data_IF_266489406713
#
_entry.id   IF_266489406713
#
_cell.length_a   1.000
_cell.length_b   1.000
_cell.length_c   1.000
_cell.angle_alpha   90.00
_cell.angle_beta   90.00
_cell.angle_gamma   90.00
#
_symmetry.space_group_name_H-M   'P 1'
#
loop_
_entity.id
_entity.type
_entity.pdbx_description
1 polymer ?
#
# COMPACT_ATOMS: atom_id res chain seq x y z
N UNK A 1 -46.47 76.84 -23.01
CA UNK A 1 -45.92 75.87 -21.60
C UNK A 1 -46.37 74.33 -20.98
N UNK A 2 -45.35 73.97 -20.53
CA UNK A 2 -45.79 72.86 -19.90
C UNK A 2 -45.99 71.49 -20.80
N UNK A 3 -45.03 70.07 -20.62
CA UNK A 3 -44.61 69.17 -20.49
C UNK A 3 -45.62 68.43 -19.74
N UNK A 4 -45.91 67.37 -20.16
CA UNK A 4 -45.35 65.94 -19.50
C UNK A 4 -46.10 64.89 -20.30
N UNK A 5 -45.31 63.75 -19.87
CA UNK A 5 -44.65 61.91 -20.28
C UNK A 5 -46.27 60.60 -20.28
N UNK A 6 -46.38 60.49 -20.51
CA UNK A 6 -46.56 58.95 -20.83
C UNK A 6 -46.44 57.72 -21.35
N UNK A 7 -44.98 57.24 -21.23
CA UNK A 7 -44.62 56.12 -21.21
C UNK A 7 -45.58 55.34 -21.74
N UNK A 8 -45.32 54.29 -22.53
CA UNK A 8 -45.73 52.44 -22.33
C UNK A 8 -44.64 51.67 -23.52
N UNK A 9 -44.25 50.98 -22.88
CA UNK A 9 -42.96 49.88 -23.58
C UNK A 9 -43.68 49.34 -24.74
N UNK A 10 -42.88 48.68 -25.82
CA UNK A 10 -43.06 48.07 -26.74
C UNK A 10 -41.93 46.75 -26.16
N UNK A 11 -42.40 45.28 -26.27
CA UNK A 11 -41.78 44.50 -26.18
C UNK A 11 -40.59 43.94 -27.52
N UNK A 12 -39.65 44.31 -27.35
CA UNK A 12 -38.05 43.84 -28.04
C UNK A 12 -38.35 42.04 -28.38
N UNK A 13 -38.83 41.71 -29.06
CA UNK A 13 -38.42 40.45 -29.50
C UNK A 13 -37.09 40.09 -29.58
N UNK A 14 -36.26 39.69 -28.78
CA UNK A 14 -35.06 38.77 -29.13
C UNK A 14 -34.74 37.75 -29.23
N UNK A 15 -34.64 38.15 -30.82
CA UNK A 15 -34.03 36.37 -31.20
C UNK A 15 -33.06 35.59 -30.31
N UNK A 16 -33.06 34.96 -29.39
CA UNK A 16 -32.23 34.02 -28.82
C UNK A 16 -31.92 32.94 -29.50
N UNK A 17 -30.75 33.08 -30.42
CA UNK A 17 -30.03 31.78 -30.94
C UNK A 17 -29.50 30.49 -30.23
N UNK A 18 -30.60 30.07 -29.85
CA UNK A 18 -30.25 28.84 -28.90
C UNK A 18 -29.12 28.02 -30.06
N UNK A 19 -28.07 28.14 -29.83
CA UNK A 19 -27.49 27.51 -30.60
C UNK A 19 -27.07 26.51 -29.58
N UNK A 20 -27.79 24.81 -29.85
CA UNK A 20 -27.68 24.05 -28.99
C UNK A 20 -26.37 23.01 -29.33
N UNK A 21 -25.34 23.47 -29.10
CA UNK A 21 -24.20 22.74 -28.65
C UNK A 21 -24.17 21.36 -28.13
N UNK A 22 -24.77 20.27 -29.35
CA UNK A 22 -24.31 18.84 -29.46
C UNK A 22 -22.78 18.61 -29.38
N UNK A 23 -22.14 19.16 -28.19
CA UNK A 23 -20.49 18.92 -28.11
C UNK A 23 -20.98 17.63 -27.35
N UNK A 24 -20.23 16.44 -27.90
CA UNK A 24 -20.25 15.32 -27.32
C UNK A 24 -18.76 15.73 -26.54
N UNK A 25 -19.15 16.35 -25.08
CA UNK A 25 -17.97 16.82 -24.22
C UNK A 25 -17.51 15.29 -24.08
N UNK A 26 -16.36 14.78 -24.84
CA UNK A 26 -15.61 13.16 -24.52
C UNK A 26 -14.92 14.24 -22.82
N UNK A 27 -15.10 13.10 -21.61
CA UNK A 27 -14.76 13.97 -20.38
C UNK A 27 -13.26 13.65 -20.55
N UNK A 28 -12.78 15.24 -19.90
CA UNK A 28 -11.45 15.56 -19.75
C UNK A 28 -10.67 14.08 -19.36
N UNK A 29 -9.59 13.42 -20.47
CA UNK A 29 -8.78 12.24 -19.82
C UNK A 29 -8.19 12.16 -18.86
N UNK A 30 -7.95 13.26 -17.97
CA UNK A 30 -7.29 13.41 -16.42
C UNK A 30 -8.50 13.83 -15.51
N UNK A 31 -8.50 13.78 -14.46
CA UNK A 31 -9.60 13.59 -13.11
C UNK A 31 -8.80 13.82 -12.03
N UNK A 32 -9.19 15.24 -11.09
CA UNK A 32 -9.11 14.97 -10.21
C UNK A 32 -9.68 13.77 -9.14
N UNK A 33 -8.82 13.32 -8.21
CA UNK A 33 -9.18 12.25 -7.87
C UNK A 33 -8.86 12.28 -6.26
N UNK A 34 -10.02 11.50 -5.55
CA UNK A 34 -9.86 11.92 -4.00
C UNK A 34 -9.36 10.41 -3.54
N UNK A 35 -8.55 10.26 -2.62
CA UNK A 35 -7.76 9.04 -2.13
C UNK A 35 -8.26 9.07 -0.30
N UNK A 36 -8.08 8.08 0.15
CA UNK A 36 -8.74 8.00 1.62
C UNK A 36 -7.33 7.40 2.28
N UNK A 37 -6.76 7.69 3.22
CA UNK A 37 -5.99 7.26 4.17
C UNK A 37 -6.91 5.98 5.11
N UNK A 38 -5.83 4.92 5.39
CA UNK A 38 -6.05 4.34 6.36
C UNK A 38 -6.26 4.81 7.80
N UNK A 39 -6.93 4.10 8.97
CA UNK A 39 -6.62 4.55 9.72
C UNK A 39 -5.55 3.56 10.73
N UNK A 40 -4.62 4.61 11.48
CA UNK A 40 -3.49 3.83 12.17
C UNK A 40 -4.20 3.38 13.22
N UNK A 41 -3.29 2.31 14.21
CA UNK A 41 -3.61 2.39 15.26
C UNK A 41 -3.30 2.21 16.15
N UNK A 42 -3.90 2.50 17.30
CA UNK A 42 -3.48 2.88 18.54
C UNK A 42 -2.61 2.28 19.60
N UNK A 43 -2.27 1.32 19.43
CA UNK A 43 -0.92 0.61 19.72
C UNK A 43 0.15 0.66 19.07
N UNK A 44 0.72 1.05 18.02
CA UNK A 44 1.50 1.67 17.37
C UNK A 44 2.80 2.30 18.02
N UNK A 45 3.77 2.70 17.33
CA UNK A 45 4.68 3.77 17.21
C UNK A 45 4.03 4.96 17.45
N UNK A 46 4.28 6.50 17.89
CA UNK A 46 2.91 7.34 17.62
C UNK A 46 3.54 7.97 15.80
N UNK A 47 2.58 8.09 15.46
CA UNK A 47 2.41 8.56 13.85
C UNK A 47 2.72 9.89 13.83
N UNK A 48 3.69 10.33 13.25
CA UNK A 48 4.69 11.67 13.06
C UNK A 48 3.91 12.27 11.82
N UNK A 49 3.49 11.60 10.96
CA UNK A 49 2.85 12.28 9.57
C UNK A 49 2.50 10.90 8.22
N UNK A 50 2.35 10.78 6.91
CA UNK A 50 2.46 9.98 6.03
C UNK A 50 3.03 10.58 4.40
N UNK A 51 3.88 9.42 4.49
CA UNK A 51 4.37 9.89 2.93
C UNK A 51 3.17 8.85 2.14
N UNK A 52 2.76 9.68 1.56
CA UNK A 52 1.92 9.17 -0.08
C UNK A 52 2.62 9.28 -1.61
N UNK A 53 2.75 8.32 -2.15
CA UNK A 53 3.16 8.18 -3.08
C UNK A 53 2.10 7.27 -4.69
N UNK A 54 2.72 7.91 -5.51
CA UNK A 54 1.00 7.66 -6.31
C UNK A 54 2.01 7.12 -7.82
N UNK A 55 1.58 6.78 -8.64
CA UNK A 55 2.46 6.67 -10.04
C UNK A 55 1.06 6.48 -11.47
N UNK A 56 1.22 7.53 -11.49
CA UNK A 56 0.44 8.32 -13.00
C UNK A 56 1.12 8.98 -13.81
N UNK A 57 1.11 8.64 -15.54
CA UNK A 57 1.57 9.02 -16.53
C UNK A 57 2.80 9.24 -16.47
N UNK A 58 3.59 7.99 -16.51
CA UNK A 58 4.95 7.47 -16.52
C UNK A 58 5.35 8.57 -15.07
N UNK A 59 5.16 9.13 -14.33
CA UNK A 59 5.62 9.70 -13.09
C UNK A 59 5.48 9.30 -11.33
N UNK A 60 6.17 9.45 -10.68
CA UNK A 60 5.89 9.28 -9.28
C UNK A 60 5.60 10.57 -8.82
N UNK A 61 4.15 10.49 -7.85
CA UNK A 61 4.14 12.03 -7.26
C UNK A 61 4.11 11.39 -5.85
N UNK A 62 4.92 12.25 -5.38
CA UNK A 62 4.87 11.82 -3.83
C UNK A 62 4.54 13.31 -2.96
N UNK A 63 3.83 13.26 -1.82
CA UNK A 63 3.43 14.26 -0.68
C UNK A 63 3.94 13.77 0.83
N UNK A 64 3.81 14.11 1.39
CA UNK A 64 4.34 14.49 3.20
C UNK A 64 3.25 15.32 3.49
N UNK A 65 2.63 14.02 4.40
CA UNK A 65 1.28 14.88 5.47
C UNK A 65 1.15 14.90 6.50
N UNK A 66 0.68 15.85 7.28
CA UNK A 66 0.17 15.69 8.79
C UNK A 66 -0.55 14.38 9.33
N UNK A 67 -0.16 13.87 10.28
CA UNK A 67 -0.74 12.54 11.01
C UNK A 67 -2.43 12.68 11.17
N UNK A 68 -3.26 13.29 11.10
CA UNK A 68 -4.31 13.70 10.91
C UNK A 68 -5.22 13.91 9.84
N UNK A 69 -4.14 13.75 8.65
CA UNK A 69 -4.51 13.83 7.70
C UNK A 69 -5.33 12.47 7.24
N UNK A 70 -6.97 12.72 6.43
CA UNK A 70 -7.89 11.66 6.39
C UNK A 70 -7.88 10.96 4.86
N UNK A 71 -7.39 11.82 3.90
CA UNK A 71 -7.38 12.26 2.51
C UNK A 71 -6.44 13.30 1.84
N UNK A 72 -6.34 13.23 0.23
CA UNK A 72 -5.69 13.48 -0.14
C UNK A 72 -6.04 13.31 -1.84
N UNK A 73 -5.58 14.64 -2.56
CA UNK A 73 -5.85 14.88 -4.06
C UNK A 73 -4.55 14.57 -4.57
N UNK A 74 -4.82 14.06 -5.95
CA UNK A 74 -3.82 13.61 -6.70
C UNK A 74 -4.59 14.43 -8.03
N UNK A 75 -4.25 14.41 -9.49
CA UNK A 75 -4.48 14.42 -10.81
C UNK A 75 -4.33 13.16 -11.67
N UNK A 76 -4.87 12.06 -11.35
CA UNK A 76 -5.10 11.00 -12.49
C UNK A 76 -5.84 10.45 -13.59
N UNK A 77 -4.58 9.69 -14.92
CA UNK A 77 -5.53 9.44 -15.66
C UNK A 77 -7.13 8.89 -15.43
N UNK A 78 -8.78 8.84 -16.24
CA UNK A 78 -9.66 8.68 -15.75
C UNK A 78 -9.67 7.00 -16.37
N UNK A 79 -9.89 6.13 -15.73
CA UNK A 79 -10.05 4.47 -15.81
C UNK A 79 -8.48 3.89 -16.02
N UNK A 80 -7.62 4.34 -15.82
CA UNK A 80 -6.06 3.79 -15.68
C UNK A 80 -6.04 3.43 -14.20
N UNK A 81 -5.67 2.16 -14.32
CA UNK A 81 -5.09 1.36 -12.75
C UNK A 81 -4.35 2.37 -12.29
N UNK A 82 -4.19 2.83 -11.05
CA UNK A 82 -3.05 3.71 -10.54
C UNK A 82 -3.34 3.59 -9.06
N UNK A 83 -1.39 3.04 -8.91
CA UNK A 83 -2.04 2.54 -7.49
C UNK A 83 -1.22 3.71 -6.51
N UNK A 84 -1.71 3.67 -5.24
CA UNK A 84 -1.78 4.78 -4.51
C UNK A 84 -1.20 3.99 -3.50
N UNK A 85 -0.37 4.25 -2.71
CA UNK A 85 0.74 3.78 -1.20
C UNK A 85 0.35 5.10 -0.20
N UNK A 86 0.37 4.83 1.15
CA UNK A 86 0.68 5.30 2.02
C UNK A 86 1.17 4.77 2.94
N UNK A 87 2.79 5.24 3.14
CA UNK A 87 3.44 4.88 4.01
C UNK A 87 3.38 5.81 5.74
N UNK A 88 2.86 5.16 6.62
CA UNK A 88 3.24 5.87 8.03
C UNK A 88 4.48 6.33 8.36
N UNK A 89 4.65 7.85 8.82
CA UNK A 89 5.80 8.09 9.15
C UNK A 89 5.41 8.16 10.72
N UNK A 90 6.43 7.58 11.63
CA UNK A 90 6.19 7.26 12.53
C UNK A 90 7.32 7.50 13.57
N UNK A 91 7.16 8.01 14.70
CA UNK A 91 8.25 8.21 15.82
C UNK A 91 9.28 7.13 16.18
N UNK A 92 10.39 7.20 15.96
CA UNK A 92 11.41 6.23 16.26
C UNK A 92 11.45 6.25 17.99
N UNK A 93 11.24 5.04 18.77
CA UNK A 93 11.16 5.06 20.04
C UNK A 93 13.36 4.90 20.62
N UNK A 94 13.73 4.45 19.83
CA UNK A 94 15.03 4.80 19.64
C UNK A 94 15.50 5.79 18.80
N UNK A 95 15.49 6.43 18.38
CA UNK A 95 15.87 8.03 17.59
C UNK A 95 15.30 8.93 17.46
N UNK A 96 15.73 10.19 17.52
CA UNK A 96 15.12 11.65 17.08
C UNK A 96 14.90 11.74 16.08
N UNK A 97 14.62 10.37 15.17
CA UNK A 97 14.10 10.74 13.83
C UNK A 97 12.93 10.15 13.56
N UNK A 98 12.52 10.77 12.49
CA UNK A 98 11.04 10.25 11.99
C UNK A 98 11.47 9.13 10.86
N UNK A 99 10.63 7.74 10.81
CA UNK A 99 10.80 7.16 9.71
C UNK A 99 9.58 6.33 9.27
N UNK A 100 9.93 5.95 7.77
CA UNK A 100 9.34 5.00 6.94
C UNK A 100 9.76 3.61 7.20
N UNK A 101 9.28 2.62 8.93
CA UNK A 101 9.90 1.82 8.74
C UNK A 101 8.82 0.97 8.28
N UNK A 102 7.52 0.62 8.35
CA UNK A 102 6.20 0.24 8.30
C UNK A 102 5.99 0.17 6.68
N UNK A 103 5.73 -1.08 5.94
CA UNK A 103 4.68 -1.64 5.00
C UNK A 103 3.69 -0.62 4.89
N UNK A 104 3.48 -0.26 3.42
CA UNK A 104 2.35 0.86 3.01
C UNK A 104 0.91 0.58 3.00
N UNK A 105 0.14 0.70 3.25
CA UNK A 105 -1.24 0.58 3.55
C UNK A 105 -1.44 1.20 1.54
N UNK A 106 -2.41 0.89 0.97
CA UNK A 106 -2.86 1.52 -0.43
C UNK A 106 -3.96 0.64 -1.21
N UNK A 107 -4.17 1.53 -2.40
CA UNK A 107 -5.12 0.97 -3.17
C UNK A 107 -5.36 1.28 -5.08
N UNK A 108 -6.04 0.63 -5.72
CA UNK A 108 -5.86 0.74 -7.20
C UNK A 108 -7.41 1.94 -7.64
N UNK A 109 -6.87 2.74 -7.83
CA UNK A 109 -7.70 3.14 -9.11
C UNK A 109 -7.84 3.13 -10.12
N UNK A 110 -8.70 2.43 -11.20
CA UNK A 110 -9.98 3.22 -10.24
C UNK A 110 -11.42 2.46 -9.69
N UNK A 111 -10.69 0.59 -9.50
CA UNK A 111 -11.56 0.19 -8.49
C UNK A 111 -11.77 0.29 -7.16
N UNK A 112 -10.84 0.71 -6.26
CA UNK A 112 -10.89 1.47 -5.24
C UNK A 112 -10.29 2.28 -5.03
N UNK A 113 -10.63 3.56 -4.16
CA UNK A 113 -9.51 4.97 -3.83
C UNK A 113 -9.59 4.68 -2.08
N UNK A 114 -10.39 3.85 -1.34
CA UNK A 114 -9.95 3.71 0.32
C UNK A 114 -8.85 3.00 0.13
N UNK A 115 -7.69 3.58 0.96
CA UNK A 115 -5.99 2.23 1.56
C UNK A 115 -6.94 2.02 2.24
N UNK A 116 -6.64 0.25 2.40
CA UNK A 116 -6.13 -0.39 3.15
C UNK A 116 -4.81 -1.36 3.26
N UNK A 117 -4.40 -1.67 4.51
CA UNK A 117 -3.21 -2.46 4.62
C UNK A 117 -2.96 -3.15 4.21
N UNK A 118 -3.97 -4.41 3.60
CA UNK A 118 -3.85 -5.63 3.19
C UNK A 118 -3.88 -5.83 1.67
N UNK A 119 -4.13 -4.12 0.95
CA UNK A 119 -4.20 -4.30 -0.30
C UNK A 119 -3.21 -3.31 -0.62
N UNK A 120 -1.91 -2.37 0.08
CA UNK A 120 -0.66 -2.31 0.04
C UNK A 120 0.19 -3.16 -0.47
N UNK A 121 0.08 -4.21 -0.72
CA UNK A 121 1.25 -5.04 -1.15
C UNK A 121 0.72 -5.39 -3.28
N UNK A 122 -0.40 -5.50 -3.38
CA UNK A 122 -1.09 -5.30 -4.87
C UNK A 122 -0.77 -3.65 -5.46
N UNK A 123 -0.66 -2.55 -4.73
CA UNK A 123 -0.38 -1.23 -5.04
C UNK A 123 0.69 -1.15 -5.32
N UNK A 124 1.96 -1.40 -4.44
CA UNK A 124 2.95 -1.87 -4.18
C UNK A 124 3.25 -2.35 -5.43
N UNK A 125 2.91 -3.50 -6.01
CA UNK A 125 3.60 -4.36 -6.82
C UNK A 125 3.29 -3.67 -8.17
N UNK A 126 1.92 -3.33 -8.27
CA UNK A 126 1.42 -2.66 -9.69
C UNK A 126 2.50 -1.67 -9.90
N UNK A 127 2.65 -0.82 -8.93
CA UNK A 127 3.68 0.45 -8.91
C UNK A 127 5.17 0.36 -9.34
N UNK A 128 5.32 -0.85 -8.82
CA UNK A 128 7.01 -1.70 -9.16
C UNK A 128 6.88 -2.08 -10.81
N UNK A 129 6.03 -2.96 -10.98
CA UNK A 129 5.54 -2.81 -12.66
C UNK A 129 5.68 -1.66 -13.68
N UNK A 130 4.79 -0.81 -13.31
CA UNK A 130 4.70 0.03 -14.07
C UNK A 130 6.13 1.04 -14.16
N UNK A 131 6.75 1.05 -13.13
CA UNK A 131 7.84 1.54 -13.09
C UNK A 131 9.08 1.17 -13.86
N UNK A 132 9.19 -0.59 -13.58
CA UNK A 132 10.04 -1.68 -13.52
C UNK A 132 9.95 -1.86 -15.25
N UNK A 133 8.71 -1.67 -15.94
CA UNK A 133 8.37 -2.17 -17.21
C UNK A 133 7.71 -1.48 -18.14
N UNK A 134 8.43 -0.50 -18.35
CA UNK A 134 6.81 0.50 -18.84
C UNK A 134 6.67 0.50 -20.27
N UNK A 135 7.39 -0.60 -21.24
CA UNK A 135 6.88 -1.01 -22.48
C UNK A 135 5.48 -2.34 -22.28
N UNK A 136 5.27 -2.96 -21.11
CA UNK A 136 4.31 -3.99 -20.68
C UNK A 136 2.91 -2.84 -20.19
N UNK A 137 3.17 -1.70 -20.09
CA UNK A 137 1.95 -0.63 -19.56
C UNK A 137 0.98 -1.48 -19.85
N UNK A 138 0.23 -1.39 -21.44
CA UNK A 138 -1.06 -2.66 -21.72
C UNK A 138 -1.25 -3.64 -20.96
N UNK A 139 -0.14 -4.50 -20.40
CA UNK A 139 -0.65 -5.58 -19.52
C UNK A 139 -1.12 -5.38 -18.42
N UNK A 140 -0.24 -5.03 -17.50
CA UNK A 140 0.02 -4.28 -16.58
C UNK A 140 -1.90 -3.53 -16.12
N UNK A 141 -1.95 -2.61 -17.07
CA UNK A 141 -3.38 -2.17 -16.89
C UNK A 141 -4.69 -3.42 -17.28
N UNK A 142 -4.39 -4.05 -18.04
CA UNK A 142 -5.68 -5.27 -18.44
C UNK A 142 -5.24 -6.20 -17.49
N UNK A 143 -4.39 -6.35 -16.03
CA UNK A 143 -4.48 -8.01 -15.44
C UNK A 143 -5.83 -7.08 -14.22
N UNK A 144 -5.88 -8.48 -14.27
CA UNK A 144 -7.32 -8.75 -13.34
C UNK A 144 -6.51 -8.11 -11.62
N UNK A 145 -6.71 -6.95 -11.45
CA UNK A 145 -5.91 -6.77 -10.11
C UNK A 145 -7.04 -6.75 -8.70
N UNK A 146 -8.45 -6.99 -8.95
CA UNK A 146 -9.55 -6.86 -8.18
C UNK A 146 -9.29 -8.39 -7.84
N UNK A 147 -8.84 -9.45 -8.90
CA UNK A 147 -9.03 -10.88 -8.24
C UNK A 147 -8.02 -11.33 -7.61
N UNK A 148 -6.48 -10.33 -7.92
CA UNK A 148 -5.51 -10.87 -7.05
C UNK A 148 -6.15 -10.22 -5.65
N UNK A 149 -6.39 -9.31 -5.45
CA UNK A 149 -6.74 -9.08 -4.26
C UNK A 149 -7.66 -9.33 -3.47
N UNK A 150 -8.81 -9.84 -4.19
CA UNK A 150 -10.00 -10.91 -3.80
C UNK A 150 -9.17 -12.33 -2.57
N UNK A 151 -8.11 -12.47 -4.04
CA UNK A 151 -7.17 -14.03 -3.63
C UNK A 151 -6.75 -13.47 -2.49
N UNK A 152 -5.71 -12.41 -1.89
CA UNK A 152 -4.92 -12.01 -1.01
C UNK A 152 -6.05 -11.80 0.53
N UNK A 153 -7.55 -11.31 0.11
CA UNK A 153 -8.30 -11.19 1.32
C UNK A 153 -8.86 -12.51 1.82
N UNK A 154 -9.12 -12.81 1.12
CA UNK A 154 -9.34 -14.73 1.20
C UNK A 154 -8.78 -15.58 1.63
N UNK A 155 -7.23 -15.28 1.37
CA UNK A 155 -6.04 -15.91 2.19
C UNK A 155 -6.12 -15.56 3.48
N UNK A 156 -6.08 -14.03 3.77
CA UNK A 156 -6.07 -13.60 5.03
C UNK A 156 -6.75 -14.01 5.96
N UNK A 157 -8.42 -14.34 5.40
CA UNK A 157 -9.59 -14.87 6.53
C UNK A 157 -9.12 -16.27 6.55
N UNK A 158 -8.84 -17.21 5.59
CA UNK A 158 -8.68 -18.31 5.67
C UNK A 158 -7.63 -18.72 6.82
N UNK A 159 -6.38 -18.16 6.66
CA UNK A 159 -5.34 -18.09 7.63
C UNK A 159 -5.72 -17.88 9.02
N UNK A 160 -6.18 -16.36 9.33
CA UNK A 160 -6.90 -16.20 10.66
C UNK A 160 -8.06 -17.17 11.19
N UNK A 161 -8.91 -17.70 10.15
CA UNK A 161 -9.92 -19.17 10.89
C UNK A 161 -9.03 -19.95 11.47
N UNK A 162 -7.58 -20.51 11.34
CA UNK A 162 -7.19 -21.59 11.55
C UNK A 162 -6.18 -21.12 12.64
N UNK A 163 -5.76 -19.85 13.32
CA UNK A 163 -4.98 -19.26 13.97
C UNK A 163 -3.34 -18.92 13.12
N UNK A 164 -3.20 -19.41 12.06
CA UNK A 164 -2.49 -19.07 11.26
C UNK A 164 -2.15 -17.73 10.83
N UNK A 165 -0.76 -17.14 10.61
CA UNK A 165 -0.50 -15.84 10.17
C UNK A 165 -0.06 -16.19 8.61
N UNK A 166 -0.79 -14.81 7.94
CA UNK A 166 -0.36 -15.00 6.55
C UNK A 166 -0.21 -13.34 6.18
N UNK A 167 0.85 -12.79 5.56
CA UNK A 167 1.54 -11.91 4.66
C UNK A 167 1.64 -11.93 3.68
N UNK A 168 0.67 -10.83 2.89
CA UNK A 168 0.78 -11.15 1.54
C UNK A 168 2.01 -10.53 0.71
N UNK A 169 3.42 -9.52 1.60
CA UNK A 169 4.21 -9.76 1.41
C UNK A 169 5.08 -10.78 1.38
N UNK A 170 4.62 -11.73 1.80
CA UNK A 170 5.41 -13.18 1.35
C UNK A 170 5.43 -13.84 0.53
N UNK A 171 4.58 -13.50 -0.51
CA UNK A 171 3.98 -14.04 -1.82
C UNK A 171 5.71 -13.45 -2.41
N UNK A 172 6.00 -14.80 -2.98
CA UNK A 172 7.56 -14.32 -4.03
C UNK A 172 6.79 -13.90 -5.43
N UNK A 173 7.50 -12.75 -4.87
CA UNK A 173 7.11 -11.07 -5.78
C UNK A 173 7.48 -11.58 -7.63
N UNK A 174 8.74 -11.83 -7.62
CA UNK A 174 9.79 -12.22 -8.91
C UNK A 174 9.39 -12.88 -9.49
N UNK A 175 8.45 -14.02 -9.10
CA UNK A 175 7.45 -15.23 -9.82
C UNK A 175 6.42 -14.82 -10.36
N UNK A 176 5.77 -13.80 -9.26
CA UNK A 176 4.48 -13.35 -9.30
C UNK A 176 4.38 -11.88 -10.98
N UNK A 177 5.54 -11.30 -10.39
CA UNK A 177 6.18 -10.25 -11.41
C UNK A 177 6.01 -11.13 -12.93
N UNK A 178 7.19 -12.09 -13.36
CA UNK A 178 7.13 -13.26 -14.48
C UNK A 178 5.77 -13.72 -14.56
N UNK A 179 4.61 -14.20 -13.83
CA UNK A 179 3.69 -14.61 -14.28
C UNK A 179 2.79 -13.69 -14.89
N UNK A 180 2.83 -12.46 -14.48
CA UNK A 180 1.63 -11.20 -14.56
C UNK A 180 2.43 -11.14 -16.36
N UNK A 181 3.70 -11.05 -16.41
CA UNK A 181 4.95 -10.29 -17.63
C UNK A 181 3.79 -11.36 -18.88
N UNK A 182 4.08 -12.99 -18.51
CA UNK A 182 3.96 -14.05 -18.88
C UNK A 182 2.26 -13.98 -19.75
N UNK A 183 1.39 -13.27 -18.89
CA UNK A 183 0.16 -13.92 -19.27
C UNK A 183 -0.38 -15.08 -18.39
N UNK A 184 0.10 -15.30 -17.44
CA UNK A 184 0.04 -16.92 -16.91
C UNK A 184 -0.35 -16.85 -15.29
N UNK A 185 -0.83 -15.49 -14.83
CA UNK A 185 -1.25 -15.44 -13.61
C UNK A 185 -2.85 -15.50 -13.33
N UNK A 186 -3.51 -16.65 -14.49
CA UNK A 186 -4.57 -17.18 -14.43
C UNK A 186 -5.13 -17.85 -13.18
N UNK A 187 -4.42 -18.53 -12.71
CA UNK A 187 -4.57 -19.61 -11.72
C UNK A 187 -3.20 -19.26 -10.60
N UNK A 188 -3.98 -18.32 -9.62
CA UNK A 188 -3.07 -18.01 -8.57
C UNK A 188 -2.54 -19.13 -7.37
N UNK A 189 -1.75 -19.85 -7.68
CA UNK A 189 -0.79 -20.95 -7.33
C UNK A 189 0.51 -19.50 -6.43
N UNK A 190 0.38 -19.27 -5.61
CA UNK A 190 1.26 -18.22 -5.61
C UNK A 190 1.95 -19.27 -4.19
N UNK A 191 3.18 -19.33 -4.93
CA UNK A 191 4.29 -20.01 -3.46
C UNK A 191 4.74 -18.98 -2.66
N UNK A 192 3.95 -19.73 -1.09
CA UNK A 192 4.48 -18.62 -0.12
C UNK A 192 5.50 -19.58 0.46
N UNK A 193 6.28 -18.23 1.12
CA UNK A 193 7.18 -18.91 1.78
C UNK A 193 6.68 -19.32 3.11
N UNK A 194 7.29 -21.02 3.83
CA UNK A 194 6.53 -21.10 5.34
C UNK A 194 6.68 -20.45 5.88
N UNK A 195 5.58 -19.55 6.80
CA UNK A 195 5.91 -19.10 8.70
C UNK A 195 6.04 -20.34 9.46
N UNK A 196 6.92 -19.86 10.10
CA UNK A 196 7.13 -20.25 11.91
C UNK A 196 7.08 -19.69 12.58
N UNK A 197 6.33 -19.65 13.53
CA UNK A 197 6.16 -19.26 15.24
C UNK A 197 7.59 -19.70 15.81
N UNK A 198 8.67 -18.90 16.07
CA UNK A 198 9.61 -19.28 16.61
C UNK A 198 9.71 -18.25 18.17
N UNK A 199 10.01 -19.09 19.33
CA UNK A 199 10.64 -18.56 20.36
C UNK A 199 11.94 -18.15 20.44
N UNK A 200 11.60 -16.88 20.86
CA UNK A 200 12.68 -15.45 20.68
C UNK A 200 13.27 -14.78 22.04
N UNK A 201 13.86 -15.08 22.72
CA UNK A 201 14.74 -14.37 23.96
C UNK A 201 14.55 -12.74 23.35
N UNK A 202 14.01 -11.74 23.76
CA UNK A 202 14.03 -10.34 23.16
C UNK A 202 14.10 -9.84 24.97
N UNK A 203 14.65 -10.55 25.53
CA UNK A 203 14.93 -9.66 27.30
C UNK A 203 15.94 -8.45 27.03
N UNK A 204 14.74 -7.67 27.54
CA UNK A 204 15.19 -5.95 27.55
C UNK A 204 15.14 -5.60 25.85
N UNK A 205 14.63 -6.00 25.07
CA UNK A 205 14.12 -5.23 23.44
C UNK A 205 13.20 -4.29 23.39
N UNK A 206 12.09 -4.28 25.08
CA UNK A 206 10.97 -3.51 25.02
C UNK A 206 9.68 -4.43 23.92
N UNK A 207 8.55 -3.71 23.24
CA UNK A 207 7.52 -4.40 22.48
C UNK A 207 8.26 -4.33 21.39
N UNK A 208 7.53 -5.01 20.76
CA UNK A 208 8.26 -5.54 19.20
C UNK A 208 7.08 -5.14 18.32
N UNK A 209 7.42 -4.21 16.72
CA UNK A 209 6.61 -4.17 16.29
C UNK A 209 7.21 -4.61 14.64
N UNK A 210 6.23 -5.45 14.35
CA UNK A 210 6.87 -5.77 13.08
C UNK A 210 6.07 -4.84 11.91
N UNK A 211 6.42 -5.28 10.89
CA UNK A 211 6.91 -4.28 9.37
C UNK A 211 5.26 -3.99 9.01
N UNK A 212 4.40 -5.02 9.55
CA UNK A 212 2.83 -4.67 8.63
C UNK A 212 2.23 -4.56 9.85
N UNK A 213 1.22 -3.44 9.83
CA UNK A 213 0.32 -3.31 10.07
C UNK A 213 -1.05 -2.79 9.96
N UNK A 214 -2.27 -3.49 10.52
CA UNK A 214 -1.61 -4.23 12.02
C UNK A 214 -2.26 -5.91 12.13
N UNK A 215 -1.58 -6.88 10.61
CA UNK A 215 -1.95 -7.70 10.74
C UNK A 215 -1.73 -8.61 12.02
N UNK A 216 -0.48 -8.36 11.95
CA UNK A 216 0.00 -8.85 13.55
C UNK A 216 -0.09 -8.37 14.87
N UNK A 217 -0.22 -8.51 16.28
CA UNK A 217 -0.21 -8.17 17.20
C UNK A 217 1.34 -7.69 17.78
N UNK A 218 1.33 -6.47 18.40
CA UNK A 218 2.45 -6.00 19.14
C UNK A 218 2.91 -7.10 20.05
N UNK A 219 3.91 -7.88 20.16
CA UNK A 219 4.43 -8.62 21.66
C UNK A 219 5.20 -8.44 22.29
N UNK A 220 4.80 -8.57 23.25
CA UNK A 220 4.95 -8.02 24.76
C UNK A 220 6.24 -8.62 25.69
N UNK A 221 7.07 -8.31 26.32
CA UNK A 221 8.41 -8.37 27.01
C UNK A 221 8.68 -10.31 27.46
N UNK A 222 9.60 -10.97 27.03
CA UNK A 222 9.68 -12.47 27.83
C UNK A 222 9.15 -13.22 27.48
N UNK A 223 10.75 -14.48 26.42
CA UNK A 223 10.65 -15.29 25.57
C UNK A 223 9.15 -15.69 24.59
N UNK A 224 9.35 -14.85 24.11
CA UNK A 224 8.66 -14.07 22.81
C UNK A 224 8.67 -15.35 21.66
N UNK A 225 7.30 -15.63 20.90
CA UNK A 225 7.08 -15.98 19.95
C UNK A 225 7.18 -15.53 18.73
N UNK A 226 8.26 -15.06 17.75
CA UNK A 226 8.20 -14.23 16.78
C UNK A 226 7.59 -15.02 15.38
N UNK A 227 7.23 -14.67 14.25
CA UNK A 227 7.07 -15.11 13.08
C UNK A 227 8.47 -14.90 12.32
N UNK A 228 8.56 -15.74 11.70
CA UNK A 228 9.90 -15.72 11.14
C UNK A 228 9.28 -16.43 9.61
N UNK A 229 10.17 -15.85 8.76
CA UNK A 229 10.13 -16.86 7.03
C UNK A 229 11.04 -17.66 7.13
N UNK A 230 10.41 -19.18 6.63
CA UNK A 230 11.21 -19.99 6.49
C UNK A 230 11.71 -19.94 4.74
N UNK A 231 12.44 -19.60 4.52
CA UNK A 231 13.00 -19.88 2.64
C UNK A 231 12.84 -21.15 2.59
N UNK A 232 12.22 -21.82 1.34
CA UNK A 232 12.05 -23.09 1.17
C UNK A 232 13.36 -24.26 0.65
N UNK A 233 14.32 -22.81 0.01
CA UNK A 233 15.26 -22.97 -1.18
C UNK A 233 16.26 -22.05 -0.59
N UNK A 234 17.83 -22.74 -0.61
CA UNK A 234 18.77 -21.68 -0.21
C UNK A 234 18.96 -20.14 -1.23
N UNK A 235 18.36 -19.96 -2.14
CA UNK A 235 18.37 -19.08 -2.92
C UNK A 235 17.20 -17.79 -2.62
N UNK A 236 16.15 -18.13 -1.14
CA UNK A 236 15.80 -16.91 -1.04
C UNK A 236 16.86 -15.99 -0.10
N UNK A 237 17.32 -15.02 -1.36
CA UNK A 237 18.05 -13.33 -0.40
C UNK A 237 16.81 -12.58 -0.09
N UNK A 238 16.15 -12.97 0.68
CA UNK A 238 14.84 -12.09 1.43
C UNK A 238 15.67 -11.73 3.11
N UNK A 239 16.53 -10.64 3.10
CA UNK A 239 17.13 -10.92 4.79
C UNK A 239 16.45 -9.38 5.06
N UNK A 240 15.28 -9.12 4.44
CA UNK A 240 14.30 -8.11 4.81
C UNK A 240 12.77 -8.29 5.67
N UNK A 241 12.10 -9.43 5.26
CA UNK A 241 11.02 -10.00 5.37
C UNK A 241 10.93 -9.98 7.55
N UNK A 242 12.02 -10.25 7.78
CA UNK A 242 11.69 -10.44 9.60
C UNK A 242 12.45 -9.63 9.99
N UNK A 243 12.14 -8.41 9.89
CA UNK A 243 12.40 -7.29 10.58
C UNK A 243 11.70 -6.79 11.35
N UNK A 244 11.52 -6.10 12.96
CA UNK A 244 11.16 -5.98 13.88
C UNK A 244 11.24 -4.39 14.21
N UNK A 245 10.69 -3.36 14.50
CA UNK A 245 10.48 -2.22 15.24
C UNK A 245 10.56 -2.68 16.94
N UNK A 246 11.69 -1.87 17.45
CA UNK A 246 11.32 -1.91 18.81
C UNK A 246 11.47 -0.87 19.83
N UNK A 247 12.07 -0.70 20.98
CA UNK A 247 12.11 0.76 22.29
C UNK A 247 13.87 0.87 21.93
N UNK A 248 14.30 0.14 21.09
CA UNK A 248 16.05 0.33 21.57
C UNK A 248 16.63 0.00 20.13
N UNK A 249 15.72 -0.20 18.88
CA UNK A 249 16.19 -0.11 17.52
C UNK A 249 15.33 -1.11 16.60
N UNK A 250 15.73 -1.72 15.52
CA UNK A 250 15.77 -2.76 14.93
C UNK A 250 16.06 -4.04 14.89
N UNK A 251 15.15 -4.64 15.01
CA UNK A 251 15.46 -6.25 15.15
C UNK A 251 15.34 -7.26 13.91
N UNK A 252 16.33 -7.94 13.87
CA UNK A 252 16.19 -8.96 12.29
C UNK A 252 16.39 -9.86 13.20
N UNK A 253 15.23 -11.04 12.87
CA UNK A 253 15.56 -12.72 12.66
C UNK A 253 15.40 -13.07 11.38
N UNK A 254 16.67 -14.27 11.41
CA UNK A 254 16.70 -15.07 10.20
C UNK A 254 16.76 -16.28 10.86
N UNK A 255 15.79 -17.07 9.79
CA UNK A 255 15.28 -18.45 10.23
C UNK A 255 16.17 -19.19 8.64
N UNK A 256 17.14 -20.25 9.38
CA UNK A 256 17.33 -20.81 8.20
C UNK A 256 17.12 -22.60 8.77
N UNK A 257 16.62 -23.27 7.69
CA UNK A 257 16.38 -24.56 8.31
C UNK A 257 17.81 -25.19 7.88
N UNK A 258 18.17 -26.12 9.08
CA UNK A 258 19.49 -26.89 9.05
C UNK A 258 18.99 -28.97 8.80
N UNK A 259 19.55 -29.21 8.95
CA UNK A 259 19.38 -31.02 8.78
C UNK A 259 18.71 -31.76 9.61
N UNK A 260 18.27 -30.83 11.05
CA UNK A 260 17.42 -31.10 12.12
C UNK A 260 16.30 -30.55 12.48
N UNK A 261 15.92 -29.20 11.10
CA UNK A 261 14.50 -28.54 11.63
C UNK A 261 14.95 -27.09 11.25
N UNK A 262 14.46 -26.45 11.66
CA UNK A 262 14.55 -24.81 11.69
C UNK A 262 15.41 -23.93 13.30
N UNK A 263 16.43 -23.33 12.48
CA UNK A 263 17.54 -23.14 13.46
C UNK A 263 17.01 -21.37 12.86
N UNK A 264 17.47 -20.61 14.12
CA UNK A 264 17.26 -19.06 14.13
C UNK A 264 18.14 -18.51 14.59
N UNK A 265 18.79 -17.88 14.19
CA UNK A 265 20.10 -16.87 14.01
C UNK A 265 19.48 -15.57 14.14
N UNK A 266 19.85 -14.79 15.66
CA UNK A 266 19.56 -13.80 15.71
C UNK A 266 20.90 -12.69 15.33
N UNK A 267 20.02 -11.10 14.90
CA UNK A 267 21.30 -10.32 14.79
C UNK A 267 20.50 -9.29 14.43
N UNK A 268 21.02 -8.56 16.18
CA UNK A 268 20.52 -6.87 15.98
C UNK A 268 21.22 -6.09 15.06
N UNK A 269 20.81 -5.63 14.50
CA UNK A 269 21.78 -4.77 13.15
C UNK A 269 21.30 -3.65 13.60
N UNK A 270 21.78 -2.37 14.07
CA UNK A 270 21.03 -1.50 14.24
C UNK A 270 21.44 -0.17 13.47
N UNK A 271 20.14 -0.29 12.39
CA UNK A 271 19.92 0.43 11.12
C UNK A 271 19.63 1.90 11.83
N UNK A 272 20.09 2.76 10.56
CA UNK A 272 19.93 4.17 11.02
C UNK A 272 18.84 4.27 9.73
N UNK A 273 17.71 4.53 9.99
CA UNK A 273 16.76 4.30 9.08
C UNK A 273 16.67 5.96 8.31
N UNK A 274 17.32 5.67 7.10
CA UNK A 274 17.23 7.06 6.40
C UNK A 274 15.25 7.52 5.89
#
# INVERSE_FOLDING_TARGET
MKNTYLFFLIPVLLLSACSQETGLHSPSPRQTQVFYLPEYPENYPPLAGWKTVLFSQGTIQTKFLPPQTKEVEFIVKRNNVTPFLAYPITETPFSEESATFFFPAGCMYPYTTKSAWTDGYGAQLAMELLQRFPTEHKRIQSFNWNKLQAFIQKKSQDYKAKDKFFSPWLINKEKLISDILRGKATTYSFQFAETAYVPVSTAGLGQLYYRYIPQLPVVAEQDITVLVTVPKEENFSHSEDNMYLTEKGIFSVMGRKNQNGLLVTRQIEEYTVY
#
